data_IF_173432465550
#
_entry.id   IF_173432465550
#
_cell.length_a   1.000
_cell.length_b   1.000
_cell.length_c   1.000
_cell.angle_alpha   90.00
_cell.angle_beta   90.00
_cell.angle_gamma   90.00
#
_symmetry.space_group_name_H-M   'P 1'
#
loop_
_entity.id
_entity.type
_entity.pdbx_description
1 polymer ?
#
# COMPACT_ATOMS: atom_id res chain seq x y z
N UNK A 1 4.44 -21.02 -12.66
CA UNK A 1 4.19 -19.40 -12.88
C UNK A 1 4.65 -19.16 -14.44
N UNK A 2 3.79 -19.08 -15.15
CA UNK A 2 3.83 -18.78 -16.91
C UNK A 2 4.39 -17.27 -17.08
N UNK A 3 5.52 -16.89 -18.15
CA UNK A 3 5.99 -15.79 -18.06
C UNK A 3 5.25 -14.88 -19.37
N UNK A 4 3.95 -15.34 -20.01
CA UNK A 4 3.42 -15.14 -21.07
C UNK A 4 2.40 -13.47 -20.27
N UNK A 5 2.72 -12.41 -21.34
CA UNK A 5 2.32 -11.22 -21.01
C UNK A 5 0.99 -10.69 -20.47
N UNK A 6 0.32 -11.72 -20.43
CA UNK A 6 -1.25 -11.84 -19.89
C UNK A 6 -0.92 -11.75 -18.03
N UNK A 7 -0.28 -12.78 -17.50
CA UNK A 7 0.17 -13.29 -16.38
C UNK A 7 1.09 -12.42 -15.58
N UNK A 8 1.70 -11.32 -16.22
CA UNK A 8 2.52 -10.50 -16.16
C UNK A 8 1.48 -9.18 -15.60
N UNK A 9 0.57 -8.56 -16.70
CA UNK A 9 -0.55 -7.64 -16.32
C UNK A 9 -0.97 -7.85 -15.17
N UNK A 10 -1.48 -9.10 -14.98
CA UNK A 10 -2.49 -9.76 -13.90
C UNK A 10 -1.64 -9.26 -12.31
N UNK A 11 -0.65 -9.82 -12.86
CA UNK A 11 0.48 -9.27 -11.22
C UNK A 11 0.46 -8.15 -11.37
N UNK A 12 1.11 -7.48 -12.02
CA UNK A 12 1.06 -5.67 -11.87
C UNK A 12 -0.15 -5.17 -11.83
N UNK A 13 -1.52 -5.61 -12.06
CA UNK A 13 -2.76 -5.22 -12.03
C UNK A 13 -3.24 -5.30 -10.07
N UNK A 14 -2.83 -6.63 -9.67
CA UNK A 14 -2.64 -7.03 -8.23
C UNK A 14 -2.19 -5.57 -7.53
N UNK A 15 -1.13 -4.81 -7.86
CA UNK A 15 -1.49 -3.49 -7.20
C UNK A 15 -2.41 -2.40 -7.12
N UNK A 16 -2.87 -2.64 -8.36
CA UNK A 16 -3.35 -1.37 -8.32
C UNK A 16 -5.11 -1.71 -7.14
N UNK A 17 -5.16 -3.49 -7.56
CA UNK A 17 -6.08 -4.22 -6.28
C UNK A 17 -5.61 -3.35 -4.49
N UNK A 18 -4.60 -3.89 -4.38
CA UNK A 18 -4.50 -3.19 -3.13
C UNK A 18 -4.32 -1.70 -2.72
N UNK A 19 -3.91 -1.25 -3.99
CA UNK A 19 -4.42 0.25 -3.68
C UNK A 19 -6.11 0.49 -3.67
N UNK A 20 -6.56 0.17 -4.35
CA UNK A 20 -8.63 0.25 -4.41
C UNK A 20 -9.05 -0.16 -2.59
N UNK A 21 -8.53 -1.58 -2.18
CA UNK A 21 -8.60 -1.69 -1.35
C UNK A 21 -8.19 -1.37 -0.10
N UNK A 22 -7.33 -0.25 -0.20
CA UNK A 22 -7.11 1.14 1.23
C UNK A 22 -7.86 2.38 0.78
N UNK A 23 -8.26 2.45 -0.27
CA UNK A 23 -8.63 3.72 -0.23
C UNK A 23 -10.58 3.31 -0.37
N UNK A 24 -11.21 2.32 -0.28
CA UNK A 24 -12.53 1.49 0.34
C UNK A 24 -12.23 1.73 1.75
N UNK A 25 -11.25 1.16 2.35
CA UNK A 25 -10.73 1.22 4.22
C UNK A 25 -10.72 2.67 4.33
N UNK A 26 -10.13 3.10 3.25
CA UNK A 26 -10.13 5.17 3.95
C UNK A 26 -11.77 5.33 3.84
N UNK A 27 -12.08 5.45 3.00
CA UNK A 27 -13.82 5.52 2.62
C UNK A 27 -14.69 4.87 3.77
N UNK A 28 -14.33 3.95 4.25
CA UNK A 28 -15.75 3.21 4.97
C UNK A 28 -14.95 4.01 6.39
N UNK A 29 -13.80 4.02 6.46
CA UNK A 29 -13.73 4.28 8.00
C UNK A 29 -13.29 6.21 8.38
N UNK A 30 -13.56 6.77 7.00
CA UNK A 30 -13.65 8.25 7.23
C UNK A 30 -14.16 8.92 8.29
N UNK A 31 -15.63 8.01 8.36
CA UNK A 31 -16.60 8.83 8.95
C UNK A 31 -16.03 8.64 10.55
N UNK A 32 -15.72 7.87 10.84
CA UNK A 32 -14.74 7.63 12.07
C UNK A 32 -14.13 9.08 12.75
N UNK A 33 -13.56 9.21 11.18
CA UNK A 33 -12.23 10.92 11.74
C UNK A 33 -12.90 11.95 12.16
N UNK A 34 -14.06 12.24 10.97
CA UNK A 34 -15.34 13.35 11.29
C UNK A 34 -15.81 13.15 12.68
N UNK A 35 -16.30 12.32 12.74
CA UNK A 35 -16.15 12.03 14.90
C UNK A 35 -15.70 12.79 15.17
N UNK A 36 -14.42 12.42 15.46
CA UNK A 36 -13.37 12.52 16.69
C UNK A 36 -12.97 13.83 16.43
N UNK A 37 -12.49 14.24 15.34
CA UNK A 37 -11.81 15.30 14.98
C UNK A 37 -12.83 16.31 14.56
N UNK A 38 -12.82 17.47 15.42
CA UNK A 38 -13.74 18.84 15.43
C UNK A 38 -12.83 19.32 14.60
N UNK A 39 -14.11 20.69 13.49
CA UNK A 39 -14.05 21.32 12.86
C UNK A 39 -12.27 21.87 12.29
N UNK A 40 -11.79 22.01 13.27
CA UNK A 40 -10.40 23.09 13.34
C UNK A 40 -9.51 22.61 13.20
N UNK A 41 -9.51 20.85 13.70
CA UNK A 41 -8.61 20.46 13.29
C UNK A 41 -8.72 18.84 12.58
N UNK A 42 -9.84 19.12 11.49
CA UNK A 42 -10.10 18.10 10.73
C UNK A 42 -9.13 17.71 9.81
N UNK A 43 -8.67 18.48 9.34
CA UNK A 43 -7.54 18.54 8.36
C UNK A 43 -6.06 17.70 8.91
N UNK A 44 -6.21 18.06 10.13
CA UNK A 44 -4.68 17.25 10.86
C UNK A 44 -5.01 15.58 10.77
N UNK A 45 -6.14 15.44 11.45
CA UNK A 45 -7.03 14.08 11.12
C UNK A 45 -6.69 13.38 10.21
N UNK A 46 -7.05 13.56 8.67
CA UNK A 46 -7.85 13.42 7.57
C UNK A 46 -5.79 12.92 7.28
N UNK A 47 -4.98 13.94 7.52
CA UNK A 47 -3.64 13.61 7.29
C UNK A 47 -2.90 12.51 7.86
N UNK A 48 -3.04 12.22 9.37
CA UNK A 48 -3.07 11.92 9.85
C UNK A 48 -3.36 10.10 9.46
N UNK A 49 -4.61 10.19 9.30
CA UNK A 49 -5.97 8.61 8.60
C UNK A 49 -5.20 8.38 7.69
N UNK A 50 -4.63 8.96 6.71
CA UNK A 50 -4.27 8.75 5.44
C UNK A 50 -2.86 8.10 5.30
N UNK A 51 -1.83 8.68 6.03
CA UNK A 51 -0.17 8.64 6.71
C UNK A 51 -0.43 7.10 7.26
N UNK A 52 -1.85 6.65 8.23
CA UNK A 52 -1.96 5.24 8.73
C UNK A 52 -2.28 4.28 7.61
N UNK A 53 -3.09 4.69 6.55
CA UNK A 53 -3.72 4.08 5.71
C UNK A 53 -2.93 3.80 4.72
N UNK A 54 -1.67 4.69 4.40
CA UNK A 54 -0.63 5.06 3.39
C UNK A 54 0.17 3.24 4.15
N UNK A 55 0.46 3.19 5.55
CA UNK A 55 1.10 2.18 6.09
C UNK A 55 0.55 0.32 5.83
N UNK A 56 -0.78 0.60 6.05
CA UNK A 56 -1.37 -0.69 5.50
C UNK A 56 -1.29 -0.95 3.78
N UNK A 57 -1.66 0.14 2.86
CA UNK A 57 -1.55 -0.09 1.58
C UNK A 57 0.18 -0.47 1.43
N UNK A 58 1.13 -0.17 1.88
CA UNK A 58 2.24 -0.04 1.86
C UNK A 58 2.83 -1.49 2.11
N UNK A 59 2.03 -1.65 3.22
CA UNK A 59 2.24 -3.53 4.08
C UNK A 59 1.95 -4.23 2.94
N UNK A 60 0.66 -4.63 2.51
CA UNK A 60 0.13 -5.04 1.47
C UNK A 60 0.46 -5.58 0.17
N UNK A 61 1.04 -4.21 -0.31
CA UNK A 61 1.46 -4.41 -1.75
C UNK A 61 2.89 -5.01 -1.93
N UNK A 62 3.89 -4.38 -0.46
CA UNK A 62 4.98 -5.27 -0.10
C UNK A 62 4.97 -6.46 -0.10
N UNK A 63 4.34 -7.19 0.47
CA UNK A 63 4.06 -8.65 1.28
C UNK A 63 3.44 -9.22 -0.20
N UNK A 64 2.19 -8.45 -1.19
CA UNK A 64 2.32 -8.93 -2.38
C UNK A 64 3.42 -9.38 -3.46
N UNK A 65 4.39 -8.51 -3.00
CA UNK A 65 4.67 -8.68 -4.25
C UNK A 65 6.57 -9.48 -3.94
N UNK A 66 6.56 -9.32 -2.16
CA UNK A 66 7.51 -10.52 -1.70
C UNK A 66 7.40 -11.96 -2.17
N UNK A 67 6.04 -12.35 -1.74
CA UNK A 67 5.47 -13.59 -2.39
C UNK A 67 5.68 -14.22 -3.64
N UNK A 68 5.36 -12.95 -4.70
CA UNK A 68 5.38 -13.19 -6.09
C UNK A 68 6.92 -13.18 -6.35
N UNK A 69 7.70 -12.18 -6.17
CA UNK A 69 9.40 -12.73 -6.37
C UNK A 69 10.00 -13.75 -5.48
N UNK A 70 9.22 -13.87 -4.41
CA UNK A 70 9.74 -15.66 -3.91
C UNK A 70 9.13 -16.72 -5.10
N UNK A 71 8.04 -17.02 -5.38
CA UNK A 71 7.13 -18.03 -6.09
C UNK A 71 8.14 -17.82 -7.71
N UNK A 72 8.23 -16.61 -8.51
CA UNK A 72 8.94 -16.27 -9.40
C UNK A 72 10.60 -16.72 -9.67
N UNK A 73 11.35 -17.22 -8.48
CA UNK A 73 12.55 -17.43 -8.42
C UNK A 73 12.74 -19.04 -8.05
N UNK A 74 11.73 -19.56 -7.85
CA UNK A 74 11.60 -21.14 -7.83
C UNK A 74 11.79 -21.55 -9.13
N UNK A 75 13.29 -22.47 -8.50
CA UNK A 75 13.39 -23.06 -9.97
C UNK A 75 12.72 -23.96 -10.81
N UNK A 76 11.36 -24.23 -10.41
CA UNK A 76 10.85 -25.38 -10.98
C UNK A 76 9.60 -23.93 -11.87
N UNK A 77 10.22 -23.27 -12.36
CA UNK A 77 9.34 -22.11 -13.42
C UNK A 77 10.48 -21.33 -14.82
N UNK A 78 11.63 -22.17 -14.59
CA UNK A 78 12.33 -21.57 -15.50
C UNK A 78 12.54 -20.34 -16.04
N UNK A 79 11.88 -19.25 -15.03
CA UNK A 79 11.36 -18.02 -15.67
C UNK A 79 13.00 -16.97 -15.60
N UNK A 80 13.38 -16.80 -14.70
CA UNK A 80 15.14 -16.14 -14.56
C UNK A 80 14.77 -14.72 -14.36
N UNK A 81 13.53 -14.69 -13.39
CA UNK A 81 13.00 -12.68 -13.08
C UNK A 81 14.60 -12.08 -13.29
N UNK A 82 14.03 -10.90 -13.44
CA UNK A 82 14.80 -9.89 -13.23
C UNK A 82 14.88 -9.43 -11.92
N UNK A 83 15.39 -9.00 -11.15
CA UNK A 83 15.33 -8.14 -10.05
C UNK A 83 14.38 -7.30 -9.50
N UNK A 84 14.37 -6.18 -11.24
CA UNK A 84 13.55 -5.36 -10.94
C UNK A 84 12.57 -5.37 -11.12
N UNK A 85 12.05 -6.39 -11.83
CA UNK A 85 10.69 -6.67 -12.19
C UNK A 85 9.30 -6.08 -11.47
N UNK A 86 10.06 -6.02 -9.86
CA UNK A 86 8.70 -5.32 -9.47
C UNK A 86 8.01 -3.79 -9.48
N UNK A 87 9.49 -3.17 -10.08
CA UNK A 87 8.66 -1.79 -10.58
C UNK A 87 7.74 -1.95 -11.67
N UNK A 88 8.24 -2.59 -12.51
CA UNK A 88 7.55 -2.74 -13.77
C UNK A 88 5.88 -3.35 -13.72
N UNK A 89 5.90 -4.25 -12.86
CA UNK A 89 4.73 -4.53 -12.31
C UNK A 89 3.78 -3.29 -11.21
N UNK A 90 4.33 -2.58 -11.24
CA UNK A 90 4.06 -1.43 -10.15
C UNK A 90 3.90 -0.19 -10.91
N UNK A 91 4.33 0.12 -12.06
CA UNK A 91 4.14 0.79 -13.12
C UNK A 91 2.72 -0.19 -14.54
N UNK A 92 2.54 -1.23 -13.83
CA UNK A 92 1.72 -1.90 -14.54
C UNK A 92 0.23 -1.39 -13.59
N UNK A 93 0.49 -1.45 -12.28
CA UNK A 93 -0.61 -0.92 -11.29
C UNK A 93 -0.96 0.05 -11.55
N UNK A 94 -0.18 0.95 -11.58
CA UNK A 94 -0.25 2.27 -11.14
C UNK A 94 -1.03 3.15 -12.25
N UNK A 95 -0.67 2.46 -13.80
CA UNK A 95 -1.54 2.82 -15.44
C UNK A 95 -3.11 3.16 -14.85
N UNK A 96 -3.78 2.11 -14.17
CA UNK A 96 -5.35 2.24 -14.72
C UNK A 96 -5.67 3.13 -13.39
N UNK A 97 -4.79 3.54 -12.73
CA UNK A 97 -5.25 4.52 -11.13
C UNK A 97 -4.89 6.08 -11.98
N UNK A 98 -3.95 6.47 -12.81
CA UNK A 98 -3.58 7.03 -13.49
C UNK A 98 -4.16 7.78 -14.39
N UNK A 99 -4.78 6.46 -15.38
CA UNK A 99 -5.64 6.94 -16.57
C UNK A 99 -6.95 7.33 -15.76
N UNK A 100 -7.49 6.83 -14.54
CA UNK A 100 -9.18 7.60 -13.61
C UNK A 100 -8.43 9.25 -13.46
N UNK A 101 -7.10 8.93 -12.81
CA UNK A 101 -6.82 10.98 -12.66
C UNK A 101 -6.96 11.44 -13.77
N UNK A 102 -6.48 11.26 -14.99
CA UNK A 102 -6.38 11.86 -16.18
C UNK A 102 -7.90 12.28 -16.73
N UNK A 103 -8.72 11.45 -16.39
CA UNK A 103 -10.13 11.93 -16.31
C UNK A 103 -10.42 13.24 -15.79
N UNK A 104 -9.65 13.43 -14.68
CA UNK A 104 -10.04 15.29 -14.33
C UNK A 104 -9.83 16.36 -15.21
N UNK A 105 -8.73 16.14 -16.11
CA UNK A 105 -8.35 17.11 -16.60
C UNK A 105 -9.60 17.23 -18.26
N UNK A 106 -10.11 16.11 -17.93
CA UNK A 106 -11.14 16.20 -19.46
C UNK A 106 -12.35 16.31 -19.06
N UNK A 107 -12.78 16.23 -17.75
CA UNK A 107 -14.04 16.72 -17.31
C UNK A 107 -14.27 18.55 -17.49
N UNK A 108 -14.75 18.87 -17.73
CA UNK A 108 -14.96 20.66 -17.84
C UNK A 108 -16.68 20.56 -16.40
N UNK A 109 -16.45 21.25 -15.45
CA UNK A 109 -17.11 21.52 -14.67
C UNK A 109 -17.86 22.91 -14.77
N UNK A 110 -19.01 23.39 -14.35
CA UNK A 110 -19.58 24.62 -13.91
C UNK A 110 -18.84 24.96 -13.13
N UNK A 111 -18.41 26.49 -12.61
CA UNK A 111 -17.66 27.15 -11.02
C UNK A 111 -18.26 26.42 -10.07
N UNK A 112 -19.12 26.69 -9.60
CA UNK A 112 -19.86 25.91 -8.30
C UNK A 112 -19.40 24.72 -8.14
N UNK A 113 -19.57 23.72 -8.97
CA UNK A 113 -18.88 22.52 -9.04
C UNK A 113 -17.39 22.00 -8.59
N UNK A 114 -16.42 23.01 -8.89
CA UNK A 114 -14.81 23.09 -8.94
C UNK A 114 -14.50 22.20 -7.41
N UNK A 115 -14.58 22.75 -6.89
CA UNK A 115 -14.10 22.15 -5.53
C UNK A 115 -14.92 20.97 -5.59
N UNK A 116 -16.28 20.32 -5.80
CA UNK A 116 -16.29 19.07 -5.63
C UNK A 116 -15.70 18.41 -6.46
N UNK A 117 -15.02 18.66 -7.95
CA UNK A 117 -14.00 17.90 -9.20
C UNK A 117 -12.69 17.80 -8.01
N UNK A 118 -11.89 18.84 -7.05
CA UNK A 118 -10.96 18.79 -6.44
C UNK A 118 -11.14 17.96 -5.81
N UNK A 119 -12.45 17.73 -4.52
CA UNK A 119 -12.65 16.70 -3.72
C UNK A 119 -12.46 15.30 -4.30
N UNK A 120 -13.15 14.99 -4.91
CA UNK A 120 -13.27 13.73 -6.03
C UNK A 120 -11.49 13.27 -6.05
N UNK A 121 -10.88 14.51 -6.98
CA UNK A 121 -9.20 13.97 -7.18
C UNK A 121 -8.59 14.14 -5.34
N UNK A 122 -8.77 14.89 -4.15
CA UNK A 122 -8.36 14.43 -3.49
C UNK A 122 -8.70 12.94 -3.08
N UNK A 123 -10.02 12.51 -2.82
CA UNK A 123 -10.48 11.35 -2.83
C UNK A 123 -9.70 10.47 -3.24
N UNK A 124 -9.87 10.00 -4.51
CA UNK A 124 -9.02 9.19 -5.05
C UNK A 124 -7.64 8.85 -4.86
N UNK A 125 -7.00 10.02 -4.38
CA UNK A 125 -5.51 9.83 -3.91
C UNK A 125 -5.66 9.49 -2.49
N UNK A 126 -6.57 9.77 -1.59
CA UNK A 126 -6.78 9.65 -0.03
C UNK A 126 -5.81 8.37 0.33
N UNK A 127 -5.31 7.21 0.10
CA UNK A 127 -3.81 6.70 0.85
C UNK A 127 -2.62 7.36 0.39
N UNK A 128 -2.65 8.48 -0.21
CA UNK A 128 -1.34 9.01 -0.37
C UNK A 128 -1.40 10.43 -0.27
N UNK A 129 -2.87 11.07 0.85
CA UNK A 129 -2.83 12.48 0.60
C UNK A 129 -2.03 13.03 1.37
N UNK A 130 -1.46 12.43 2.68
CA UNK A 130 -0.55 13.17 3.23
C UNK A 130 0.46 13.34 2.55
N UNK A 131 1.52 12.80 2.10
CA UNK A 131 2.07 12.94 0.86
C UNK A 131 2.19 14.25 0.01
N UNK A 132 0.98 14.17 -0.70
CA UNK A 132 0.31 15.10 -1.44
C UNK A 132 1.02 16.59 -0.43
N UNK A 133 -0.31 16.51 0.26
CA UNK A 133 0.25 17.78 1.35
C UNK A 133 1.56 17.89 1.81
N UNK A 134 2.07 17.33 1.75
CA UNK A 134 3.70 17.61 2.15
C UNK A 134 4.38 18.17 0.85
N UNK A 135 3.83 17.92 -0.38
CA UNK A 135 4.90 18.31 -1.38
C UNK A 135 3.67 19.71 -2.03
N UNK A 136 2.79 19.61 -2.13
CA UNK A 136 1.79 21.07 -2.19
C UNK A 136 0.77 20.70 -2.14
N UNK A 137 -0.12 22.14 -2.27
CA UNK A 137 -2.18 21.80 -2.06
C UNK A 137 -2.46 21.99 -3.13
N UNK A 138 -1.63 22.13 -4.86
CA UNK A 138 -2.29 21.81 -6.27
C UNK A 138 -2.34 20.31 -6.61
N UNK A 139 -3.09 20.69 -7.53
CA UNK A 139 -3.44 19.48 -8.26
C UNK A 139 -2.80 18.42 -8.72
N UNK A 140 -1.34 18.93 -9.30
CA UNK A 140 0.02 17.95 -9.85
C UNK A 140 0.05 17.10 -8.77
N UNK A 141 0.28 17.86 -7.66
CA UNK A 141 0.87 17.12 -6.43
C UNK A 141 0.25 15.69 -6.01
N UNK A 142 -1.09 15.65 -6.89
CA UNK A 142 -2.14 14.17 -6.53
C UNK A 142 -1.55 13.51 -7.36
N UNK A 143 -0.96 13.71 -8.45
CA UNK A 143 -0.30 12.48 -9.79
C UNK A 143 1.00 12.25 -9.42
N UNK A 144 1.89 13.20 -9.07
CA UNK A 144 3.37 13.08 -8.50
C UNK A 144 3.36 11.58 -7.13
N UNK A 145 2.45 11.97 -6.41
CA UNK A 145 2.72 10.87 -5.29
C UNK A 145 2.51 9.80 -5.62
N UNK A 146 2.05 9.32 -7.10
CA UNK A 146 1.41 7.64 -7.20
C UNK A 146 2.80 7.19 -7.76
N UNK A 147 3.52 7.62 -7.95
CA UNK A 147 5.40 6.90 -8.49
C UNK A 147 5.39 6.67 -7.14
N UNK A 148 5.52 7.03 -5.74
CA UNK A 148 5.11 5.61 -4.76
C UNK A 148 5.26 4.42 -5.04
N UNK A 149 4.14 4.55 -5.61
CA UNK A 149 3.66 3.05 -5.75
C UNK A 149 4.70 2.11 -6.35
N UNK A 150 4.99 2.33 -7.87
CA UNK A 150 6.12 1.93 -8.16
C UNK A 150 7.39 0.89 -7.56
N UNK A 151 7.38 2.45 -6.62
CA UNK A 151 8.72 2.40 -5.24
C UNK A 151 8.69 1.22 -4.34
N UNK A 152 7.26 0.83 -3.79
CA UNK A 152 6.49 0.26 -2.48
C UNK A 152 6.80 -1.26 -3.17
N UNK A 153 6.33 -1.59 -4.62
CA UNK A 153 6.19 -2.52 -5.72
C UNK A 153 7.71 -3.22 -5.91
N UNK A 154 8.65 -2.37 -6.23
CA UNK A 154 10.07 -2.90 -6.04
C UNK A 154 10.49 -3.38 -5.09
N UNK A 155 10.43 -2.31 -4.22
CA UNK A 155 10.96 -2.78 -2.71
C UNK A 155 10.27 -4.38 -2.00
N UNK A 156 9.15 -3.98 -2.29
CA UNK A 156 8.45 -5.85 -2.20
C UNK A 156 9.20 -6.94 -2.74
N UNK A 157 9.22 -6.43 -4.20
CA UNK A 157 10.03 -7.58 -5.07
C UNK A 157 11.14 -8.00 -4.63
N UNK A 158 11.71 -6.99 -4.84
CA UNK A 158 13.66 -6.88 -4.38
C UNK A 158 13.55 -8.22 -3.06
N UNK A 159 13.09 -7.73 -1.70
CA UNK A 159 12.54 -8.21 -0.82
C UNK A 159 12.40 -10.12 -1.10
N UNK A 160 11.73 -10.12 -1.78
CA UNK A 160 11.30 -11.54 -2.09
C UNK A 160 12.38 -12.35 -2.54
N UNK A 161 13.13 -11.62 -3.70
CA UNK A 161 14.03 -12.10 -4.58
C UNK A 161 15.43 -12.39 -3.92
N UNK A 162 16.09 -11.33 -3.18
CA UNK A 162 16.70 -11.79 -2.66
C UNK A 162 16.61 -12.44 -0.64
N UNK A 163 15.64 -13.19 -0.33
CA UNK A 163 15.10 -13.52 0.79
C UNK A 163 14.83 -12.55 1.78
N UNK A 164 15.22 -11.77 2.10
CA UNK A 164 15.31 -10.56 2.71
C UNK A 164 13.78 -10.02 3.53
N UNK A 165 13.77 -11.06 3.89
CA UNK A 165 12.04 -11.16 4.87
C UNK A 165 12.19 -9.91 6.41
N UNK A 166 12.18 -8.71 5.75
CA UNK A 166 12.23 -7.83 6.77
C UNK A 166 11.58 -8.25 8.30
N UNK A 167 10.28 -9.05 8.09
CA UNK A 167 9.67 -9.72 9.41
C UNK A 167 10.62 -10.75 9.76
N UNK A 168 11.80 -11.38 9.13
CA UNK A 168 12.46 -12.69 9.57
C UNK A 168 13.56 -11.83 9.97
N UNK A 169 14.04 -10.65 9.84
CA UNK A 169 15.38 -10.71 10.27
C UNK A 169 15.33 -9.44 11.28
N UNK A 170 14.22 -8.88 11.66
CA UNK A 170 13.74 -8.61 13.40
C UNK A 170 13.29 -9.47 14.26
N UNK A 171 13.03 -10.59 14.28
CA UNK A 171 12.77 -11.64 14.59
C UNK A 171 11.92 -11.51 16.05
N UNK A 172 10.83 -10.51 15.54
CA UNK A 172 9.73 -10.45 16.66
C UNK A 172 8.61 -11.07 16.61
N UNK A 173 8.42 -12.47 16.07
CA UNK A 173 7.73 -13.36 16.29
C UNK A 173 8.54 -14.42 16.88
N UNK A 174 9.81 -14.76 16.93
CA UNK A 174 10.19 -15.42 17.74
C UNK A 174 10.77 -14.76 19.19
N UNK A 175 10.78 -13.64 19.52
CA UNK A 175 11.15 -12.71 21.00
C UNK A 175 9.81 -12.52 21.04
N UNK A 176 8.52 -12.72 20.59
CA UNK A 176 7.12 -12.86 20.81
C UNK A 176 6.74 -14.33 21.31
N UNK A 177 7.45 -15.20 21.07
CA UNK A 177 7.11 -16.56 21.12
C UNK A 177 8.08 -17.09 22.43
N UNK A 178 9.21 -17.12 22.22
CA UNK A 178 9.79 -17.13 23.68
C UNK A 178 9.14 -16.41 25.29
N UNK A 179 8.73 -15.15 24.91
CA UNK A 179 7.72 -14.53 25.98
C UNK A 179 6.62 -15.05 26.24
N UNK A 180 6.45 -15.75 25.66
CA UNK A 180 4.84 -16.65 25.94
C UNK A 180 5.33 -18.01 26.65
N UNK A 181 6.28 -18.70 25.89
CA UNK A 181 6.93 -19.57 26.75
C UNK A 181 7.48 -19.37 28.01
N UNK A 182 8.20 -18.27 28.23
CA UNK A 182 8.61 -17.77 29.80
C UNK A 182 7.34 -17.79 30.63
N UNK A 183 6.33 -16.73 29.88
CA UNK A 183 4.91 -16.53 30.62
C UNK A 183 4.18 -17.85 31.79
N UNK A 184 4.37 -18.86 30.47
CA UNK A 184 3.47 -20.32 30.52
C UNK A 184 4.41 -21.10 31.24
N UNK A 185 5.92 -20.96 31.72
CA UNK A 185 6.75 -21.45 32.41
C UNK A 185 6.53 -20.70 34.05
N UNK A 186 6.31 -19.86 34.16
CA UNK A 186 6.08 -18.81 35.37
C UNK A 186 4.91 -18.51 36.22
N UNK A 187 3.70 -19.51 35.30
CA UNK A 187 2.28 -19.62 35.50
C UNK A 187 1.73 -21.10 36.39
N UNK A 188 2.81 -21.85 35.95
CA UNK A 188 2.94 -22.87 36.97
C UNK A 188 3.74 -23.19 37.51
N UNK A 189 3.78 -22.61 39.07
CA UNK A 189 3.94 -22.94 40.30
C UNK A 189 3.52 -24.50 40.88
N UNK A 190 4.18 -25.39 40.93
CA UNK A 190 4.10 -26.41 42.42
C UNK A 190 2.57 -27.00 42.01
N UNK A 191 2.13 -27.86 41.19
CA UNK A 191 1.53 -28.99 41.57
C UNK A 191 2.43 -30.11 41.34
N UNK A 192 2.90 -30.32 42.45
CA UNK A 192 3.62 -31.67 42.94
C UNK A 192 4.40 -31.54 44.04
N UNK A 193 3.57 -31.86 44.98
CA UNK A 193 3.89 -32.41 46.32
C UNK A 193 2.77 -33.55 46.69
#
# INVERSE_FOLDING_TARGET
MDNKVWSQIKRGLKIAGDYLVALFIFGIFSSIIFSIFKEDKLLTGITVFSFIIFLVMSSMMYTSMSDTAFREKRPQYDINPSPFKGFMYGFIGITPLFLVQLLYYLINVPEEFLVLKRRILQAFSAPLYWLASIISHDEWAYHVVLLVIPIIAGLGYLSGYHEFYIIKKLKIFDKLRKKQEERRKQQQPQKRK
#
